data_IF_766596631391
#
_entry.id   IF_766596631391
#
_cell.length_a   1.000
_cell.length_b   1.000
_cell.length_c   1.000
_cell.angle_alpha   90.00
_cell.angle_beta   90.00
_cell.angle_gamma   90.00
#
_symmetry.space_group_name_H-M   'P 1'
#
loop_
_entity.id
_entity.type
_entity.pdbx_description
1 polymer ?
#
# COMPACT_ATOMS: atom_id res chain seq x y z
N UNK A 1 -29.49 -5.40 1.13
CA UNK A 1 -28.58 -4.03 1.93
C UNK A 1 -27.02 -4.04 1.36
N UNK A 2 -26.83 -2.95 1.79
CA UNK A 2 -25.84 -2.24 0.43
C UNK A 2 -24.26 -2.90 1.59
N UNK A 3 -23.47 -3.57 1.08
CA UNK A 3 -22.50 -4.11 1.68
C UNK A 3 -21.72 -3.14 2.44
N UNK A 4 -21.76 -3.26 4.02
CA UNK A 4 -20.78 -2.20 4.97
C UNK A 4 -19.70 -2.27 4.88
N UNK A 5 -18.88 -3.11 3.75
CA UNK A 5 -17.39 -3.22 3.47
C UNK A 5 -17.53 -3.03 1.86
N UNK A 6 -16.26 -1.99 1.46
CA UNK A 6 -15.88 -1.39 0.12
C UNK A 6 -14.53 -1.45 0.27
N UNK A 7 -13.81 -2.78 -0.72
CA UNK A 7 -12.64 -2.92 -1.52
C UNK A 7 -12.20 -2.40 -2.70
N UNK A 8 -11.10 -1.57 -2.92
CA UNK A 8 -10.54 -1.11 -3.58
C UNK A 8 -9.82 -1.48 -4.40
N UNK A 9 -10.01 -1.76 -5.55
CA UNK A 9 -8.63 -2.71 -6.74
C UNK A 9 -8.41 -1.94 -7.39
N UNK A 10 -6.82 -1.23 -7.07
CA UNK A 10 -6.33 -0.39 -7.78
C UNK A 10 -5.51 -1.19 -9.25
N UNK A 11 -5.64 -0.94 -10.27
CA UNK A 11 -5.24 -1.55 -11.69
C UNK A 11 -4.07 -0.58 -12.77
N UNK A 12 -3.65 -1.17 -13.31
CA UNK A 12 -3.31 -1.06 -14.50
C UNK A 12 -2.31 -2.54 -15.70
N UNK A 13 -2.75 -2.28 -16.84
CA UNK A 13 -2.66 -3.37 -17.23
C UNK A 13 -2.27 -4.97 -16.49
N UNK A 14 -3.37 -5.19 -16.00
CA UNK A 14 -4.03 -6.43 -15.17
C UNK A 14 -4.48 -7.58 -15.76
N UNK A 15 -4.96 -7.51 -16.63
CA UNK A 15 -5.63 -8.58 -17.31
C UNK A 15 -5.14 -9.76 -16.93
N UNK A 16 -4.32 -10.36 -16.69
CA UNK A 16 -3.61 -11.53 -16.31
C UNK A 16 -4.13 -12.18 -14.92
N UNK A 17 -4.46 -11.10 -14.06
CA UNK A 17 -4.38 -11.44 -12.47
C UNK A 17 -5.01 -10.70 -12.26
N UNK A 18 -6.25 -9.76 -12.47
CA UNK A 18 -7.39 -8.89 -12.58
C UNK A 18 -8.75 -10.16 -11.69
N UNK A 19 -8.51 -10.98 -12.93
CA UNK A 19 -9.96 -12.47 -12.77
C UNK A 19 -9.81 -13.14 -11.50
N UNK A 20 -8.52 -13.32 -10.72
CA UNK A 20 -8.33 -13.96 -9.74
C UNK A 20 -8.74 -12.91 -8.68
N UNK A 21 -8.26 -11.84 -8.77
CA UNK A 21 -8.31 -10.61 -7.63
C UNK A 21 -9.71 -10.65 -7.45
N UNK A 22 -10.65 -10.37 -7.72
CA UNK A 22 -11.96 -9.98 -7.83
C UNK A 22 -12.70 -11.54 -7.71
N UNK A 23 -12.38 -12.50 -8.21
CA UNK A 23 -13.13 -13.73 -7.77
C UNK A 23 -12.69 -14.27 -6.16
N UNK A 24 -11.70 -13.88 -5.94
CA UNK A 24 -11.43 -14.07 -4.39
C UNK A 24 -11.71 -12.93 -3.47
N UNK A 25 -12.66 -12.30 -4.05
CA UNK A 25 -13.04 -10.94 -3.58
C UNK A 25 -14.60 -11.36 -3.10
N UNK A 26 -15.12 -11.71 -4.52
CA UNK A 26 -16.38 -12.25 -4.50
C UNK A 26 -16.81 -14.08 -3.58
N UNK A 27 -15.35 -14.86 -3.05
CA UNK A 27 -15.83 -15.81 -2.85
C UNK A 27 -15.11 -15.16 -0.85
N UNK A 28 -16.00 -14.19 -0.44
CA UNK A 28 -15.50 -13.76 1.01
C UNK A 28 -16.99 -14.07 1.65
N UNK A 29 -16.95 -14.90 2.94
CA UNK A 29 -17.91 -15.10 3.94
C UNK A 29 -18.95 -13.59 4.29
N UNK A 30 -18.29 -12.64 4.39
CA UNK A 30 -18.53 -11.07 4.36
C UNK A 30 -18.90 -10.49 2.56
N UNK A 31 -19.80 -10.20 2.27
CA UNK A 31 -20.14 -9.59 1.18
C UNK A 31 -19.31 -7.98 1.01
N UNK A 32 -18.82 -8.21 -0.02
CA UNK A 32 -17.84 -6.83 -0.33
C UNK A 32 -18.35 -5.76 -1.68
N UNK A 33 -18.32 -4.62 -1.24
CA UNK A 33 -18.74 -4.01 -2.75
C UNK A 33 -17.10 -3.91 -3.37
N UNK A 34 -16.66 -4.19 -4.73
CA UNK A 34 -15.69 -3.86 -5.45
C UNK A 34 -15.87 -2.58 -6.03
N UNK A 35 -14.84 -1.84 -5.82
CA UNK A 35 -14.83 -0.68 -6.62
C UNK A 35 -13.13 -1.07 -7.91
N UNK A 36 -13.39 -0.84 -8.50
CA UNK A 36 -12.01 -0.91 -9.32
C UNK A 36 -11.23 0.63 -9.74
N UNK A 37 -10.02 0.56 -9.41
CA UNK A 37 -9.72 2.27 -10.19
C UNK A 37 -8.63 1.88 -11.25
N UNK A 38 -8.56 2.23 -12.35
CA UNK A 38 -8.10 1.73 -13.52
C UNK A 38 -7.18 3.30 -13.99
N UNK A 39 -6.24 2.70 -13.65
CA UNK A 39 -4.80 4.14 -14.38
C UNK A 39 -4.58 4.37 -15.82
N UNK A 40 -5.45 3.93 -16.37
CA UNK A 40 -5.35 3.87 -18.16
C UNK A 40 -4.43 2.72 -18.78
N UNK A 41 -5.26 1.80 -18.29
CA UNK A 41 -5.17 0.42 -19.09
C UNK A 41 -5.31 0.17 -20.26
N UNK A 42 -4.36 -0.18 -21.27
CA UNK A 42 -4.54 -0.42 -22.71
C UNK A 42 -4.42 -1.87 -22.94
N UNK A 43 -4.74 -2.95 -21.85
CA UNK A 43 -5.07 -4.68 -22.42
C UNK A 43 -6.38 -4.71 -21.96
N UNK A 44 -7.03 -5.81 -21.43
CA UNK A 44 -8.35 -6.60 -21.39
C UNK A 44 -8.79 -5.97 -19.66
N UNK A 45 -8.19 -5.33 -19.57
CA UNK A 45 -8.37 -4.92 -17.64
C UNK A 45 -9.62 -3.90 -17.48
N UNK A 46 -9.64 -2.77 -18.42
CA UNK A 46 -11.11 -1.93 -18.53
C UNK A 46 -12.21 -3.11 -18.32
N UNK A 47 -12.27 -3.71 -19.57
CA UNK A 47 -13.47 -5.15 -19.77
C UNK A 47 -13.98 -5.91 -18.78
N UNK A 48 -12.67 -6.57 -18.17
CA UNK A 48 -12.87 -7.25 -16.91
C UNK A 48 -13.54 -6.70 -15.80
N UNK A 49 -13.14 -5.58 -15.78
CA UNK A 49 -13.55 -4.92 -14.27
C UNK A 49 -14.96 -4.11 -14.64
N UNK A 50 -15.68 -3.73 -15.92
CA UNK A 50 -16.77 -3.46 -16.09
C UNK A 50 -17.43 -4.42 -15.92
N UNK A 51 -17.11 -6.09 -16.48
CA UNK A 51 -18.30 -7.05 -16.08
C UNK A 51 -18.29 -7.96 -14.82
N UNK A 52 -17.14 -7.32 -14.24
CA UNK A 52 -16.91 -8.20 -12.97
C UNK A 52 -16.72 -7.39 -11.42
N UNK A 53 -16.99 -5.69 -11.35
CA UNK A 53 -16.52 -4.99 -10.42
C UNK A 53 -17.84 -4.68 -9.91
N UNK A 54 -18.31 -4.33 -8.94
CA UNK A 54 -19.15 -3.19 -8.71
C UNK A 54 -19.57 -2.00 -9.55
N UNK A 55 -18.02 -1.21 -9.05
CA UNK A 55 -17.98 -0.13 -9.96
C UNK A 55 -16.24 0.38 -10.76
N UNK A 56 -16.35 0.66 -11.70
CA UNK A 56 -15.13 0.76 -12.26
C UNK A 56 -14.78 2.48 -12.11
N UNK A 57 -13.99 3.15 -11.78
CA UNK A 57 -13.33 4.36 -12.18
C UNK A 57 -12.38 4.40 -12.89
N UNK A 58 -11.94 5.38 -13.43
CA UNK A 58 -10.64 5.58 -14.66
C UNK A 58 -9.97 6.82 -14.34
N UNK A 59 -8.84 6.95 -13.62
CA UNK A 59 -8.04 7.69 -13.69
C UNK A 59 -6.74 7.96 -15.21
N UNK A 60 -6.46 9.33 -15.59
CA UNK A 60 -5.55 9.46 -16.24
C UNK A 60 -3.92 8.75 -15.63
N UNK A 61 -3.55 8.04 -17.08
CA UNK A 61 -2.11 7.96 -16.14
C UNK A 61 -1.30 8.52 -16.09
N UNK A 62 -1.32 9.51 -16.66
CA UNK A 62 -0.12 10.83 -16.58
C UNK A 62 -0.28 11.34 -15.20
N UNK A 63 -1.56 11.18 -14.41
CA UNK A 63 -2.11 12.03 -13.20
C UNK A 63 -1.71 10.96 -11.84
N UNK A 64 -1.24 9.59 -12.45
CA UNK A 64 -1.49 8.58 -11.08
C UNK A 64 -0.34 8.41 -10.35
N UNK A 65 -0.92 8.78 -9.11
CA UNK A 65 0.10 8.12 -7.56
C UNK A 65 -0.80 7.16 -7.00
N UNK A 66 0.00 6.49 -6.08
CA UNK A 66 -0.78 5.42 -5.26
C UNK A 66 -1.77 5.96 -4.66
N UNK A 67 -1.64 7.45 -3.81
CA UNK A 67 -2.45 7.53 -2.67
C UNK A 67 -3.64 8.59 -3.34
N UNK A 68 -3.28 8.67 -4.72
CA UNK A 68 -4.83 9.53 -5.43
C UNK A 68 -5.34 8.51 -6.25
N UNK A 69 -4.84 7.48 -6.40
CA UNK A 69 -6.29 6.20 -7.03
C UNK A 69 -6.86 5.47 -5.56
N UNK A 70 -6.18 5.58 -4.51
CA UNK A 70 -6.76 5.27 -3.11
C UNK A 70 -7.63 5.91 -2.31
N UNK A 71 -7.40 7.67 -2.80
CA UNK A 71 -8.67 8.37 -2.13
C UNK A 71 -9.61 8.68 -3.26
N UNK A 72 -9.17 8.41 -4.67
CA UNK A 72 -10.88 8.61 -5.75
C UNK A 72 -11.05 7.22 -5.66
N UNK A 73 -10.84 6.23 -5.26
CA UNK A 73 -11.56 5.20 -4.98
C UNK A 73 -12.49 4.90 -3.84
N UNK A 74 -11.59 5.04 -2.32
CA UNK A 74 -12.43 5.82 -1.19
C UNK A 74 -13.76 6.75 -1.76
N UNK A 75 -13.56 7.51 -2.31
CA UNK A 75 -14.67 8.31 -2.38
C UNK A 75 -15.46 8.11 -3.14
N UNK A 76 -15.74 7.13 -4.13
CA UNK A 76 -16.22 5.85 -4.75
C UNK A 76 -16.74 5.04 -3.92
N UNK A 77 -16.48 4.51 -2.67
CA UNK A 77 -16.50 3.38 -2.32
C UNK A 77 -17.62 3.78 -0.68
N UNK A 78 -18.52 3.30 -1.12
CA UNK A 78 -19.62 3.73 0.38
C UNK A 78 -19.24 2.97 1.66
N UNK A 79 -19.98 2.92 2.74
CA UNK A 79 -19.86 2.44 3.63
C UNK A 79 -18.98 2.68 4.78
N UNK A 80 -18.66 2.06 5.94
CA UNK A 80 -18.36 2.67 7.21
C UNK A 80 -16.91 1.97 6.73
N UNK A 81 -16.51 0.66 6.35
CA UNK A 81 -15.51 0.43 6.42
C UNK A 81 -15.02 0.12 4.32
N UNK A 82 -13.55 0.62 4.76
CA UNK A 82 -13.10 0.67 2.89
C UNK A 82 -11.90 0.08 2.78
N UNK A 83 -11.34 -0.47 1.94
CA UNK A 83 -9.76 -1.42 2.16
C UNK A 83 -9.62 -1.21 0.41
N UNK A 84 -8.18 -2.14 0.43
CA UNK A 84 -7.71 -2.12 -0.49
C UNK A 84 -7.18 -3.42 -1.26
N UNK A 85 -6.85 -3.42 -2.02
CA UNK A 85 -6.82 -5.12 -2.65
C UNK A 85 -5.82 -4.77 -4.17
N UNK A 86 -4.23 -4.69 -4.04
CA UNK A 86 -3.86 -5.24 -5.21
C UNK A 86 -4.06 -6.01 -6.74
N UNK A 87 -4.55 -5.20 -7.60
CA UNK A 87 -5.31 -6.43 -8.83
C UNK A 87 -4.21 -7.53 -9.37
N UNK A 88 -3.26 -8.24 -8.39
CA UNK A 88 -2.26 -9.06 -8.35
C UNK A 88 -2.28 -9.82 -8.16
N UNK A 89 -2.79 -9.77 -6.43
CA UNK A 89 -2.86 -10.21 -5.15
C UNK A 89 -4.38 -10.94 -5.20
N UNK A 90 -4.42 -12.18 -4.42
CA UNK A 90 -5.43 -13.62 -4.20
C UNK A 90 -5.99 -13.37 -2.78
N UNK A 91 -6.66 -13.24 -2.07
CA UNK A 91 -7.30 -13.50 -0.62
C UNK A 91 -7.24 -15.28 -0.67
N UNK A 92 -6.16 -15.84 -0.09
CA UNK A 92 -6.44 -16.93 0.13
C UNK A 92 -7.47 -17.65 1.03
N UNK A 93 -8.14 -17.04 1.83
CA UNK A 93 -9.00 -17.48 2.71
C UNK A 93 -10.84 -16.62 2.35
N UNK A 94 -11.58 -17.56 2.75
CA UNK A 94 -12.83 -16.92 2.43
C UNK A 94 -13.03 -16.53 4.01
N UNK A 95 -12.83 -16.25 4.75
CA UNK A 95 -12.91 -15.44 5.98
C UNK A 95 -12.12 -14.29 6.22
N UNK A 96 -11.06 -14.06 5.35
CA UNK A 96 -10.42 -13.01 5.21
C UNK A 96 -10.93 -11.68 5.75
N UNK A 97 -12.31 -11.30 4.96
CA UNK A 97 -13.08 -10.04 5.47
C UNK A 97 -13.21 -9.99 6.68
N UNK A 98 -13.89 -11.14 7.35
CA UNK A 98 -14.33 -11.17 8.87
C UNK A 98 -13.27 -11.11 9.93
N UNK A 99 -12.09 -11.97 9.42
CA UNK A 99 -11.31 -11.52 10.51
C UNK A 99 -10.95 -10.08 10.44
N UNK A 100 -10.70 -9.40 9.30
CA UNK A 100 -10.25 -8.38 9.72
C UNK A 100 -11.19 -7.33 10.00
N UNK A 101 -11.92 -7.52 9.80
CA UNK A 101 -13.31 -6.40 10.57
C UNK A 101 -13.46 -6.78 11.72
N UNK A 102 -13.59 -8.23 12.59
CA UNK A 102 -12.86 -8.26 14.07
C UNK A 102 -11.99 -7.64 14.68
N UNK A 103 -10.50 -6.97 14.10
CA UNK A 103 -10.11 -6.29 14.45
C UNK A 103 -10.48 -4.64 14.80
N UNK A 104 -11.02 -4.50 13.67
CA UNK A 104 -11.78 -3.15 13.88
C UNK A 104 -12.63 -2.51 14.28
N UNK A 105 -13.15 -3.89 14.67
CA UNK A 105 -14.62 -3.69 15.79
C UNK A 105 -14.01 -4.31 17.63
N UNK A 106 -12.59 -4.12 17.34
CA UNK A 106 -12.10 -4.41 18.59
C UNK A 106 -11.30 -2.96 19.10
N UNK A 107 -11.24 -2.20 17.57
CA UNK A 107 -10.88 -0.89 18.10
C UNK A 107 -9.41 -0.16 17.51
N UNK A 108 -9.50 -1.29 16.47
CA UNK A 108 -8.35 -0.87 15.64
C UNK A 108 -8.87 0.47 14.42
N UNK A 109 -8.32 0.97 14.10
CA UNK A 109 -8.32 1.70 13.06
C UNK A 109 -7.91 1.49 11.41
N UNK A 110 -7.10 0.54 11.61
CA UNK A 110 -7.26 -0.67 9.98
C UNK A 110 -6.32 -1.43 10.32
N UNK A 111 -6.29 -2.27 9.53
CA UNK A 111 -5.89 -3.80 9.39
C UNK A 111 -5.13 -3.99 8.14
N UNK A 112 -4.04 -5.31 8.47
CA UNK A 112 -3.13 -5.42 7.38
C UNK A 112 -2.89 -6.90 7.40
N UNK A 113 -2.42 -8.13 6.67
CA UNK A 113 -1.75 -9.00 6.41
C UNK A 113 -0.15 -8.82 6.71
N UNK A 114 0.80 -9.56 7.46
CA UNK A 114 2.35 -9.21 7.52
C UNK A 114 2.31 -10.84 8.05
N UNK A 115 3.54 -11.60 8.04
CA UNK A 115 4.40 -12.51 8.03
C UNK A 115 5.50 -11.88 9.12
N UNK A 116 5.62 -10.70 9.21
CA UNK A 116 6.80 -10.39 10.05
C UNK A 116 6.57 -8.62 11.09
N UNK A 117 7.29 -9.15 12.31
CA UNK A 117 7.17 -7.31 12.85
C UNK A 117 8.22 -6.44 12.07
N UNK A 118 8.16 -5.41 12.71
CA UNK A 118 9.35 -3.92 12.34
C UNK A 118 10.71 -4.50 12.08
N UNK A 119 10.94 -5.67 13.46
CA UNK A 119 12.34 -5.88 13.73
C UNK A 119 12.88 -7.27 12.32
N UNK A 120 11.36 -7.19 11.45
CA UNK A 120 11.79 -8.43 11.09
C UNK A 120 11.72 -9.80 11.20
N UNK A 121 11.09 -10.05 12.48
CA UNK A 121 10.50 -11.49 13.35
C UNK A 121 9.61 -12.22 12.70
N UNK A 122 9.30 -13.80 12.39
CA UNK A 122 7.94 -13.87 11.90
C UNK A 122 6.90 -13.88 13.33
N UNK A 123 6.00 -13.47 12.98
CA UNK A 123 4.82 -13.02 13.42
C UNK A 123 3.79 -14.96 13.72
N UNK A 124 3.74 -14.98 14.82
CA UNK A 124 2.92 -16.06 15.40
C UNK A 124 1.07 -15.52 15.79
N UNK A 125 1.12 -14.57 15.81
CA UNK A 125 0.01 -13.72 16.63
C UNK A 125 -0.31 -12.11 15.82
N UNK A 126 -1.70 -11.90 15.83
CA UNK A 126 -1.87 -10.54 15.85
C UNK A 126 -1.02 -9.36 16.16
N UNK A 127 -0.33 -8.43 15.83
CA UNK A 127 0.35 -7.33 16.41
C UNK A 127 -0.34 -6.08 16.44
N UNK A 128 -0.88 -5.40 17.37
CA UNK A 128 -1.09 -3.90 17.53
C UNK A 128 -0.04 -3.12 17.37
N UNK A 129 0.06 -2.36 16.23
CA UNK A 129 0.92 -0.86 16.19
C UNK A 129 0.35 0.42 16.42
N UNK A 130 1.23 0.94 17.47
CA UNK A 130 0.23 2.42 18.30
C UNK A 130 2.29 3.04 18.19
N UNK A 131 1.47 4.10 18.90
CA UNK A 131 2.97 5.24 18.74
C UNK A 131 4.61 4.88 19.59
N UNK A 132 4.07 3.46 20.34
CA UNK A 132 4.89 3.09 21.33
C UNK A 132 6.01 2.02 19.78
N UNK A 133 4.78 1.53 19.79
CA UNK A 133 5.70 0.62 18.43
C UNK A 133 6.24 1.30 17.27
N UNK A 134 5.64 2.43 17.27
CA UNK A 134 5.74 3.31 15.67
C UNK A 134 7.59 3.91 16.18
N UNK A 135 7.70 4.31 17.62
CA UNK A 135 9.09 4.61 17.85
C UNK A 135 10.01 3.82 18.09
N UNK A 136 10.11 2.31 17.93
CA UNK A 136 10.91 1.95 18.07
C UNK A 136 11.13 1.39 16.62
N UNK A 137 9.91 1.07 15.91
CA UNK A 137 10.30 0.76 14.49
C UNK A 137 9.93 1.78 13.36
N UNK A 138 11.26 2.88 13.53
CA UNK A 138 10.39 3.83 12.48
C UNK A 138 10.75 4.18 10.89
N UNK A 139 10.83 2.76 10.60
CA UNK A 139 10.40 2.74 9.34
C UNK A 139 9.49 1.22 8.80
N UNK A 140 8.53 0.81 9.96
CA UNK A 140 7.54 0.82 9.91
C UNK A 140 5.96 1.10 9.30
N UNK A 141 5.44 0.47 8.78
CA UNK A 141 4.30 1.02 8.53
C UNK A 141 3.11 0.00 7.85
N UNK A 142 2.17 0.30 7.75
CA UNK A 142 0.98 0.24 7.02
C UNK A 142 1.16 -0.75 5.90
N UNK A 143 0.45 -1.70 4.99
CA UNK A 143 0.19 -1.79 3.64
C UNK A 143 -0.93 -2.02 3.02
N UNK A 144 -0.67 -1.27 1.84
CA UNK A 144 -2.03 -1.35 1.03
C UNK A 144 -2.23 -2.51 -0.17
N UNK A 145 -1.51 -3.47 0.18
CA UNK A 145 -1.28 -4.93 -0.80
C UNK A 145 -2.54 -5.39 -0.30
N UNK A 146 -3.20 -5.56 0.85
CA UNK A 146 -4.73 -6.10 1.39
C UNK A 146 -4.55 -5.86 2.61
N UNK A 147 -6.17 -4.66 2.59
CA UNK A 147 -5.98 -4.13 3.89
C UNK A 147 -7.45 -3.49 3.76
N UNK A 148 -7.89 -3.18 5.75
CA UNK A 148 -8.88 -2.80 5.64
C UNK A 148 -8.62 -1.57 6.58
N UNK A 149 -9.66 -0.21 6.52
CA UNK A 149 -9.40 0.70 7.90
C UNK A 149 -11.15 1.60 7.48
N UNK A 150 -11.01 1.99 8.76
CA UNK A 150 -12.50 2.52 8.94
C UNK A 150 -12.07 3.89 8.27
N UNK A 151 -13.43 4.14 7.49
CA UNK A 151 -13.65 5.49 6.18
C UNK A 151 -13.78 6.88 7.41
N UNK A 152 -14.03 7.12 8.45
CA UNK A 152 -13.94 7.98 9.06
C UNK A 152 -12.60 8.11 8.91
N UNK A 153 -11.35 7.56 9.40
CA UNK A 153 -10.22 7.37 9.55
C UNK A 153 -9.80 7.86 8.52
N UNK A 154 -9.82 7.68 7.27
CA UNK A 154 -9.31 8.08 6.09
C UNK A 154 -9.99 9.45 5.83
N UNK A 155 -10.87 9.36 5.85
CA UNK A 155 -11.67 10.83 5.55
C UNK A 155 -10.74 12.05 6.47
N UNK A 156 -10.54 11.83 7.39
CA UNK A 156 -10.09 12.74 8.34
C UNK A 156 -8.34 12.61 7.96
N UNK A 157 -7.66 11.83 7.68
CA UNK A 157 -6.05 11.71 7.39
C UNK A 157 -6.63 10.79 5.52
N UNK A 158 -6.19 11.41 4.77
CA UNK A 158 -6.66 11.49 3.12
C UNK A 158 -4.78 10.83 2.69
N UNK A 159 -4.90 9.87 1.99
CA UNK A 159 -3.45 9.84 1.65
C UNK A 159 -2.67 10.05 0.85
N UNK A 160 -1.08 10.99 0.94
CA UNK A 160 -0.59 12.21 0.05
C UNK A 160 -0.60 11.45 -1.19
N UNK A 161 -0.87 12.40 -1.93
CA UNK A 161 -0.82 11.78 -3.36
C UNK A 161 0.22 12.71 -4.06
N UNK A 162 0.71 13.19 -3.33
CA UNK A 162 2.61 13.63 -4.02
C UNK A 162 3.63 12.92 -3.96
N UNK A 163 3.34 12.02 -3.14
CA UNK A 163 4.19 10.76 -2.86
C UNK A 163 4.19 9.84 -4.08
N UNK A 164 5.57 9.36 -4.53
CA UNK A 164 5.98 8.33 -5.72
C UNK A 164 5.67 6.89 -4.88
N UNK A 165 5.62 6.62 -3.71
CA UNK A 165 5.68 5.56 -3.40
C UNK A 165 5.22 5.78 -1.78
N UNK A 166 4.74 4.25 -1.25
CA UNK A 166 5.27 4.79 0.59
C UNK A 166 4.21 5.15 1.11
N UNK A 167 2.83 5.53 0.28
CA UNK A 167 1.99 6.61 1.14
C UNK A 167 1.24 5.80 1.70
N UNK A 168 1.22 4.00 2.18
CA UNK A 168 0.64 3.18 3.09
C UNK A 168 1.74 3.74 4.48
N UNK A 169 2.64 3.88 4.22
CA UNK A 169 3.71 3.76 5.33
C UNK A 169 3.95 5.31 5.76
N UNK A 170 3.32 6.30 5.26
CA UNK A 170 3.17 7.77 5.71
C UNK A 170 1.63 8.29 6.46
N UNK A 171 1.02 7.21 5.72
CA UNK A 171 -0.43 7.67 6.44
C UNK A 171 -0.35 7.08 8.19
N UNK A 172 -0.14 5.89 8.18
CA UNK A 172 -0.13 4.56 9.23
C UNK A 172 1.07 5.99 10.57
N UNK A 173 2.13 7.04 10.12
CA UNK A 173 2.64 7.15 11.10
C UNK A 173 1.25 8.64 11.08
N UNK A 174 0.78 9.21 10.54
CA UNK A 174 -0.04 10.17 10.57
C UNK A 174 -0.95 9.67 11.69
N UNK A 175 -1.63 8.83 11.34
CA UNK A 175 -3.00 7.99 12.01
C UNK A 175 -2.38 7.62 13.19
N UNK A 176 -1.42 7.02 13.29
CA UNK A 176 -1.25 7.00 14.90
C UNK A 176 -0.75 8.04 15.81
N UNK A 177 0.08 8.80 15.03
CA UNK A 177 0.27 10.24 16.06
C UNK A 177 -0.79 10.25 16.60
N UNK A 178 -2.07 10.51 15.72
CA UNK A 178 -2.86 11.00 16.63
C UNK A 178 -3.91 9.87 17.17
N UNK A 179 -3.66 9.24 17.65
CA UNK A 179 -4.19 7.82 18.74
C UNK A 179 -4.13 6.86 18.02
N UNK A 180 -4.20 6.39 16.49
CA UNK A 180 -5.15 5.22 16.05
C UNK A 180 -4.46 3.42 16.63
N UNK A 181 -4.68 3.20 16.46
CA UNK A 181 -3.86 1.17 16.38
C UNK A 181 -4.20 0.86 15.17
N UNK A 182 -3.04 0.40 14.46
CA UNK A 182 -3.03 -0.50 13.65
C UNK A 182 -2.86 -1.83 13.87
N UNK A 183 -3.62 -2.66 13.24
CA UNK A 183 -3.04 -4.22 13.53
C UNK A 183 -2.39 -5.10 12.14
N UNK A 184 -1.45 -5.72 12.17
CA UNK A 184 -0.84 -6.78 11.33
C UNK A 184 -1.17 -8.29 12.03
N UNK A 185 -2.07 -8.97 11.21
CA UNK A 185 -1.94 -10.14 11.35
C UNK A 185 -1.66 -11.15 10.50
N UNK A 186 -0.75 -12.25 10.71
CA UNK A 186 -0.41 -13.14 9.96
C UNK A 186 -1.78 -13.85 9.32
N UNK A 187 -3.25 -14.16 9.54
CA UNK A 187 -4.10 -15.03 9.16
C UNK A 187 -4.42 -13.89 7.64
N UNK A 188 -4.00 -13.14 8.27
CA UNK A 188 -4.38 -11.69 6.91
C UNK A 188 -3.55 -11.65 5.26
N UNK A 189 -2.68 -12.40 5.48
CA UNK A 189 -1.28 -12.55 3.98
C UNK A 189 -2.14 -13.15 3.27
N UNK A 190 -1.05 -12.77 2.07
CA UNK A 190 -2.19 -12.08 0.99
C UNK A 190 -0.99 -13.59 -0.35
N UNK A 191 -1.92 -14.19 -1.59
CA UNK A 191 -1.08 -14.94 -2.25
C UNK A 191 -0.90 -14.48 -3.48
N UNK A 192 0.13 -14.45 -4.59
CA UNK A 192 0.24 -13.75 -5.78
C UNK A 192 0.70 -12.28 -5.40
N UNK A 193 1.92 -11.90 -6.15
CA UNK A 193 2.42 -10.51 -6.05
C UNK A 193 3.53 -10.69 -7.79
N UNK A 194 3.77 -10.14 -8.03
CA UNK A 194 4.01 -9.77 -8.81
C UNK A 194 5.39 -9.16 -8.66
N UNK A 195 5.94 -9.31 -7.42
CA UNK A 195 7.45 -9.09 -7.12
C UNK A 195 8.32 -10.06 -7.05
N UNK A 196 7.50 -11.51 -7.06
CA UNK A 196 8.14 -12.47 -7.90
C UNK A 196 8.99 -12.87 -9.08
N UNK A 197 8.86 -11.84 -10.14
CA UNK A 197 9.27 -12.06 -11.32
C UNK A 197 10.05 -11.04 -11.63
N UNK A 198 9.89 -10.00 -11.14
CA UNK A 198 10.70 -8.26 -11.39
C UNK A 198 12.39 -8.45 -11.82
N UNK A 199 12.62 -9.52 -11.42
CA UNK A 199 14.58 -9.92 -11.07
C UNK A 199 14.98 -8.62 -9.56
N UNK A 200 16.03 -9.31 -9.79
CA UNK A 200 17.30 -8.07 -8.18
C UNK A 200 16.64 -6.96 -8.52
N UNK A 201 17.21 -6.88 -9.53
CA UNK A 201 17.46 -4.90 -10.23
C UNK A 201 16.37 -4.33 -9.74
N UNK A 202 15.47 -4.53 -10.48
CA UNK A 202 13.99 -4.19 -10.34
C UNK A 202 13.80 -4.00 -8.99
N UNK A 203 13.65 -5.02 -8.05
CA UNK A 203 13.68 -5.14 -6.73
C UNK A 203 14.39 -3.94 -6.26
N UNK A 204 15.78 -4.13 -6.20
CA UNK A 204 16.53 -2.83 -5.71
C UNK A 204 16.50 -0.79 -6.15
N UNK A 205 16.14 -1.20 -7.43
CA UNK A 205 15.35 0.36 -7.79
C UNK A 205 14.36 0.56 -6.97
N UNK A 206 13.24 -0.18 -6.89
CA UNK A 206 11.90 0.05 -6.00
C UNK A 206 12.43 0.35 -4.83
N UNK A 207 13.17 -0.46 -4.13
CA UNK A 207 13.39 -0.29 -2.41
C UNK A 207 14.22 1.34 -2.45
N UNK A 208 14.75 1.45 -3.29
CA UNK A 208 15.90 2.88 -3.20
C UNK A 208 14.64 3.88 -3.56
N UNK A 209 13.77 4.00 -4.41
CA UNK A 209 12.54 4.85 -4.79
C UNK A 209 11.72 4.74 -3.18
N UNK A 210 11.03 3.64 -2.59
CA UNK A 210 9.74 3.60 -1.83
C UNK A 210 10.84 4.29 -0.23
N UNK A 211 12.50 4.17 -0.06
CA UNK A 211 13.00 4.70 0.89
C UNK A 211 13.33 6.28 0.53
N UNK A 212 13.54 6.90 -0.73
CA UNK A 212 14.01 7.65 -0.85
C UNK A 212 12.49 9.16 -0.84
N UNK A 213 11.44 8.15 -1.10
CA UNK A 213 10.22 9.08 -1.20
C UNK A 213 9.60 9.03 0.22
N UNK A 214 10.06 8.66 1.26
CA UNK A 214 9.74 8.90 3.12
C UNK A 214 10.72 9.85 3.38
N UNK A 215 12.04 9.95 2.64
CA UNK A 215 13.60 10.97 3.15
C UNK A 215 12.85 12.18 3.77
N UNK A 216 12.32 12.95 3.17
CA UNK A 216 11.68 14.45 3.52
C UNK A 216 10.81 14.19 4.13
N UNK A 217 10.12 13.44 4.98
CA UNK A 217 9.36 13.16 5.81
C UNK A 217 9.70 12.89 6.69
N UNK A 218 10.97 11.44 6.80
CA UNK A 218 11.28 11.32 8.06
C UNK A 218 13.11 11.13 7.34
N UNK A 219 14.16 11.92 7.91
CA UNK A 219 15.35 11.88 7.38
C UNK A 219 16.04 10.87 7.81
N UNK A 220 16.58 10.03 6.89
CA UNK A 220 17.37 8.43 6.87
C UNK A 220 18.47 8.75 7.93
N UNK A 221 18.56 8.73 9.19
CA UNK A 221 20.04 8.38 9.71
C UNK A 221 20.95 8.21 8.86
N UNK A 222 21.91 8.22 8.80
CA UNK A 222 23.25 7.98 7.79
C UNK A 222 23.09 6.67 8.30
N UNK A 223 23.00 5.71 7.10
CA UNK A 223 23.23 4.11 7.41
C UNK A 223 24.38 3.54 7.22
N UNK A 224 25.34 3.33 8.08
CA UNK A 224 26.89 3.09 7.69
C UNK A 224 26.99 1.45 7.07
N UNK A 225 28.05 1.38 6.45
CA UNK A 225 27.78 -0.40 5.86
C UNK A 225 28.11 -1.05 7.02
N UNK A 226 28.77 -0.81 8.04
CA UNK A 226 29.49 -1.73 8.94
C UNK A 226 28.18 -1.99 9.82
N UNK A 227 26.96 -0.52 9.98
CA UNK A 227 25.86 -1.09 10.73
C UNK A 227 24.76 -2.44 9.68
N UNK A 228 24.87 -2.30 8.59
CA UNK A 228 24.02 -2.83 7.36
C UNK A 228 25.08 -4.47 7.43
N UNK A 229 25.95 -4.61 7.79
CA UNK A 229 26.57 -5.73 8.12
C UNK A 229 26.26 -6.35 9.42
N UNK A 230 26.12 -5.32 10.65
CA UNK A 230 25.80 -6.21 11.84
C UNK A 230 24.39 -6.56 11.98
N UNK A 231 23.49 -6.08 11.30
CA UNK A 231 22.00 -6.72 11.06
C UNK A 231 21.74 -7.16 10.40
N UNK A 232 22.69 -7.50 9.03
CA UNK A 232 22.66 -8.45 8.52
C UNK A 232 23.28 -9.58 8.94
N UNK A 233 24.49 -9.79 9.96
CA UNK A 233 24.39 -11.21 11.19
C UNK A 233 23.24 -11.08 11.90
N UNK A 234 22.82 -9.68 12.82
CA UNK A 234 21.53 -10.12 13.58
C UNK A 234 20.34 -10.69 13.54
N UNK A 235 20.21 -10.48 12.01
CA UNK A 235 18.74 -10.76 11.39
C UNK A 235 18.55 -12.11 11.26
N UNK A 236 17.32 -12.65 11.79
CA UNK A 236 16.74 -13.96 11.20
C UNK A 236 16.15 -13.56 10.19
N UNK A 237 16.62 -14.49 9.33
CA UNK A 237 16.51 -14.40 7.49
C UNK A 237 15.34 -14.90 6.83
N UNK A 238 14.28 -13.48 7.49
CA UNK A 238 13.43 -13.88 7.50
C UNK A 238 12.96 -13.20 5.78
N UNK A 239 12.94 -13.70 4.52
CA UNK A 239 12.33 -12.75 3.39
C UNK A 239 11.04 -12.28 3.28
N UNK A 240 10.87 -10.98 3.68
CA UNK A 240 9.50 -10.51 4.26
C UNK A 240 8.55 -11.19 2.36
N UNK A 241 8.88 -11.24 1.87
CA UNK A 241 8.45 -11.56 0.40
C UNK A 241 8.43 -13.10 0.02
N UNK A 242 8.86 -14.25 0.59
CA UNK A 242 8.62 -15.32 0.39
C UNK A 242 8.43 -16.05 1.98
N UNK A 243 7.22 -16.35 1.92
CA UNK A 243 7.06 -16.73 3.74
C UNK A 243 7.79 -18.53 3.91
N UNK A 244 9.10 -18.34 3.55
CA UNK A 244 10.15 -19.20 3.86
C UNK A 244 10.98 -19.09 4.37
N UNK A 245 11.68 -18.83 5.24
CA UNK A 245 13.22 -18.69 6.32
C UNK A 245 14.05 -18.87 5.40
N UNK A 246 14.95 -18.23 4.63
CA UNK A 246 16.06 -19.04 4.42
C UNK A 246 17.39 -18.07 4.86
N UNK A 247 18.16 -18.66 5.17
CA UNK A 247 19.18 -18.38 6.00
C UNK A 247 19.86 -17.59 4.56
N UNK A 248 20.31 -16.18 4.80
CA UNK A 248 21.10 -15.25 4.30
C UNK A 248 20.36 -14.79 3.03
N UNK A 249 18.73 -14.46 2.81
CA UNK A 249 18.42 -14.04 1.78
C UNK A 249 19.13 -12.99 1.14
N UNK A 250 19.27 -13.17 -0.04
CA UNK A 250 19.34 -11.97 -0.71
C UNK A 250 19.23 -11.05 -1.25
N UNK A 251 17.77 -10.57 -0.87
CA UNK A 251 16.68 -9.43 -0.47
C UNK A 251 17.02 -8.80 0.06
N UNK A 252 17.94 -9.20 1.57
CA UNK A 252 18.26 -8.51 2.60
C UNK A 252 19.40 -7.66 2.38
N UNK A 253 20.55 -8.25 1.84
CA UNK A 253 21.24 -7.81 0.87
C UNK A 253 21.37 -6.87 0.24
N UNK A 254 20.23 -6.55 -0.44
CA UNK A 254 19.35 -5.67 -1.24
C UNK A 254 19.00 -4.74 -0.32
N UNK A 255 18.30 -5.28 0.59
CA UNK A 255 17.91 -3.79 1.26
C UNK A 255 18.88 -2.84 2.30
N UNK A 256 20.04 -3.49 2.27
CA UNK A 256 21.25 -2.69 2.91
C UNK A 256 21.67 -1.94 2.06
N UNK A 257 21.50 -2.42 0.59
CA UNK A 257 22.10 -2.11 -0.32
C UNK A 257 21.40 -0.75 -0.78
N UNK A 258 20.26 -0.93 -1.34
CA UNK A 258 19.19 0.14 -1.38
C UNK A 258 19.00 0.95 0.06
N UNK A 259 19.43 1.11 1.02
CA UNK A 259 19.73 2.04 2.12
C UNK A 259 20.78 2.47 1.50
N UNK A 260 21.88 1.59 1.67
CA UNK A 260 22.98 2.91 1.42
C UNK A 260 23.03 3.84 -0.09
N UNK A 261 22.53 3.32 -1.12
CA UNK A 261 22.42 3.83 -2.55
C UNK A 261 21.28 5.35 -2.29
N UNK A 262 20.39 5.15 -1.18
CA UNK A 262 19.27 6.03 -1.04
C UNK A 262 20.19 7.18 -0.07
N UNK A 263 21.27 6.64 0.61
CA UNK A 263 21.82 7.62 1.80
C UNK A 263 23.13 8.24 0.66
N UNK A 264 23.87 7.81 -0.57
CA UNK A 264 24.28 8.26 -1.14
C UNK A 264 24.49 9.10 -2.35
N UNK A 265 23.05 9.04 -2.76
CA UNK A 265 22.42 9.84 -3.56
C UNK A 265 21.57 11.00 -2.98
N UNK A 266 21.14 11.22 -1.76
CA UNK A 266 20.96 12.09 -0.78
C UNK A 266 21.91 13.58 -0.61
N UNK A 267 23.26 12.70 -0.46
CA UNK A 267 24.33 13.55 -0.64
C UNK A 267 24.74 14.11 -1.33
N UNK A 268 24.50 13.37 -2.98
CA UNK A 268 24.33 14.26 -3.74
C UNK A 268 24.02 14.96 -4.02
N UNK A 269 22.53 15.48 -3.85
CA UNK A 269 21.84 16.67 -4.17
C UNK A 269 20.63 16.47 -5.36
N UNK A 270 20.80 14.59 -5.38
CA UNK A 270 19.88 14.30 -6.36
C UNK A 270 18.13 13.91 -5.63
N UNK A 271 17.35 15.14 -5.34
CA UNK A 271 16.10 15.11 -4.84
C UNK A 271 15.28 14.37 -5.99
N UNK A 272 14.02 13.79 -5.74
CA UNK A 272 13.02 13.77 -6.53
C UNK A 272 12.33 14.73 -6.42
N UNK A 273 12.11 15.34 -7.22
CA UNK A 273 11.38 16.36 -7.69
C UNK A 273 9.70 15.26 -7.58
N UNK A 274 9.08 16.27 -6.83
CA UNK A 274 7.39 16.09 -6.66
C UNK A 274 6.96 16.64 -8.28
N UNK A 275 6.06 15.58 -8.64
CA UNK A 275 4.94 15.94 -9.69
C UNK A 275 4.47 17.30 -9.43
N UNK A 276 4.71 18.08 -10.14
CA UNK A 276 4.10 19.27 -10.03
C UNK A 276 2.72 19.23 -10.92
N UNK A 277 1.46 19.56 -9.67
CA UNK A 277 0.26 19.50 -10.33
C UNK A 277 0.10 20.80 -11.63
N UNK A 278 0.05 20.53 -12.72
CA UNK A 278 -0.70 21.59 -13.83
C UNK A 278 -1.98 22.24 -13.25
N UNK A 279 -2.25 22.66 -11.79
CA UNK A 279 -3.61 23.15 -11.65
C UNK A 279 -4.38 23.26 -13.37
N UNK A 280 -5.25 22.97 -13.69
CA UNK A 280 -5.77 23.72 -14.18
C UNK A 280 -6.79 24.60 -14.39
N UNK A 281 -6.06 25.42 -15.35
CA UNK A 281 -7.10 26.84 -14.97
C UNK A 281 -7.97 26.80 -15.40
N UNK A 282 -8.93 27.21 -14.19
CA UNK A 282 -10.58 27.52 -14.56
C UNK A 282 -10.40 28.76 -15.71
N UNK A 283 -10.84 28.28 -17.12
CA UNK A 283 -11.67 29.30 -17.73
C UNK A 283 -12.72 29.65 -17.40
N UNK A 284 -13.04 31.14 -17.04
CA UNK A 284 -13.38 32.03 -16.91
C UNK A 284 -14.07 31.94 -17.91
N UNK A 285 -15.61 30.95 -19.09
CA UNK A 285 -15.93 31.48 -19.92
C UNK A 285 -17.13 32.84 -19.66
N UNK A 286 -16.53 34.15 -19.86
CA UNK A 286 -18.09 35.26 -19.72
C UNK A 286 -18.41 34.89 -20.93
N UNK A 287 -19.93 34.94 -20.74
CA UNK A 287 -20.60 34.49 -21.23
C UNK A 287 -20.81 36.03 -21.87
N UNK A 288 -20.61 36.13 -23.02
CA UNK A 288 -21.56 37.76 -23.86
C UNK A 288 -22.75 37.21 -23.83
N UNK A 289 -24.04 38.41 -23.39
CA UNK A 289 -25.26 38.59 -24.01
C UNK A 289 -24.86 39.37 -25.34
N UNK A 290 -25.33 39.22 -26.13
CA UNK A 290 -25.90 39.88 -27.30
C UNK A 290 -27.01 39.77 -27.56
N UNK A 291 -28.27 40.62 -27.72
CA UNK A 291 -29.55 41.06 -27.96
C UNK A 291 -30.43 40.08 -28.99
#
# INVERSE_FOLDING_TARGET
MSPNVSVIVRTRNSAATLPATLSSLRSQTVPVRVVVVDSGSTDATVSIARDDADQLVQVPGESFSYGGALNTGAEAAPGPVQGSLSSHTVLPRPDWVEIALSHLDAGAVAVCGGDVDGGGRPLRAPLSADAEYLSRHRYWGFTNTASLWRADVRSAHPFDETLVASEDQEWSWRVVADGGVLVVDPRLTVSGSHRRTAGLKAYHQRMVREIRALEHLRPLAHYPLWQGVADWVRSEPVDPFVSRVRPFGRTRLLDIAARWDAGRQQRHGKVPQPRTRHRASSGNGEVRADV
#
